data_IF_310739899382
#
_entry.id   IF_310739899382
#
_cell.length_a   1.000
_cell.length_b   1.000
_cell.length_c   1.000
_cell.angle_alpha   90.00
_cell.angle_beta   90.00
_cell.angle_gamma   90.00
#
_symmetry.space_group_name_H-M   'P 1'
#
loop_
_entity.id
_entity.type
_entity.pdbx_description
1 polymer ?
#
# COMPACT_ATOMS: atom_id res chain seq x y z
N UNK A 1 4.85 38.29 -26.16
CA UNK A 1 6.14 37.51 -26.63
C UNK A 1 6.95 37.26 -25.10
N UNK A 2 8.05 38.19 -25.11
CA UNK A 2 9.03 38.09 -24.30
C UNK A 2 8.29 36.97 -22.87
N UNK A 3 7.03 37.63 -22.40
CA UNK A 3 6.40 36.91 -21.14
C UNK A 3 5.83 35.91 -21.06
N UNK A 4 5.52 35.58 -21.86
CA UNK A 4 5.13 33.84 -22.55
C UNK A 4 6.55 32.72 -21.98
N UNK A 5 7.72 33.41 -22.97
CA UNK A 5 8.64 32.24 -22.96
C UNK A 5 9.33 32.58 -21.21
N UNK A 6 8.75 33.41 -21.10
CA UNK A 6 9.46 33.24 -18.85
C UNK A 6 8.75 32.51 -18.35
N UNK A 7 7.37 32.49 -18.55
CA UNK A 7 6.62 31.74 -17.71
C UNK A 7 6.44 30.22 -18.30
N UNK A 8 7.18 30.23 -19.68
CA UNK A 8 7.22 28.70 -19.94
C UNK A 8 8.41 27.97 -19.26
N UNK A 9 9.35 28.89 -19.56
CA UNK A 9 10.72 28.36 -18.50
C UNK A 9 10.72 28.04 -17.06
N UNK A 10 9.81 29.08 -16.47
CA UNK A 10 9.98 28.69 -14.97
C UNK A 10 8.92 27.15 -14.94
N UNK A 11 7.69 27.37 -15.52
CA UNK A 11 7.10 25.78 -14.95
C UNK A 11 7.72 25.19 -15.65
N UNK A 12 9.08 24.75 -16.89
CA UNK A 12 9.51 23.85 -17.20
C UNK A 12 10.30 23.38 -15.82
N UNK A 13 11.44 24.71 -15.45
CA UNK A 13 12.15 24.45 -14.07
C UNK A 13 11.18 23.72 -12.89
N UNK A 14 10.01 24.04 -12.53
CA UNK A 14 9.42 23.80 -11.64
C UNK A 14 9.08 22.53 -11.80
N UNK A 15 8.91 22.17 -13.17
CA UNK A 15 8.40 20.53 -13.15
C UNK A 15 9.96 19.25 -13.23
N UNK A 16 10.88 20.15 -13.63
CA UNK A 16 12.23 19.30 -13.38
C UNK A 16 12.68 19.48 -11.99
N UNK A 17 12.35 20.25 -11.30
CA UNK A 17 13.00 19.61 -9.77
C UNK A 17 11.90 18.86 -9.43
N UNK A 18 10.29 19.08 -9.19
CA UNK A 18 9.45 17.81 -8.76
C UNK A 18 10.19 16.65 -9.46
N UNK A 19 10.38 16.25 -10.88
CA UNK A 19 10.29 15.01 -11.11
C UNK A 19 11.90 14.18 -10.16
N UNK A 20 12.88 15.12 -10.02
CA UNK A 20 13.85 14.99 -9.75
C UNK A 20 13.91 14.52 -7.87
N UNK A 21 12.79 16.23 -7.81
CA UNK A 21 12.76 15.14 -5.91
C UNK A 21 12.12 13.56 -5.93
N UNK A 22 11.17 13.73 -6.65
CA UNK A 22 10.67 12.06 -6.79
C UNK A 22 11.25 11.20 -6.83
N UNK A 23 12.33 11.12 -7.81
CA UNK A 23 13.21 10.15 -8.14
C UNK A 23 14.21 10.00 -6.96
N UNK A 24 14.74 10.74 -6.18
CA UNK A 24 15.16 10.92 -5.17
C UNK A 24 14.59 10.11 -3.76
N UNK A 25 13.47 10.85 -3.68
CA UNK A 25 12.39 10.63 -2.48
C UNK A 25 12.57 8.92 -2.57
N UNK A 26 12.30 8.00 -3.65
CA UNK A 26 12.33 6.76 -4.17
C UNK A 26 13.49 6.20 -3.17
N UNK A 27 14.69 6.76 -3.78
CA UNK A 27 16.30 6.67 -2.81
C UNK A 27 16.26 6.62 -1.48
N UNK A 28 15.80 7.75 -0.85
CA UNK A 28 16.03 7.79 0.23
C UNK A 28 14.72 7.02 1.41
N UNK A 29 13.50 5.94 0.75
CA UNK A 29 12.63 5.50 1.58
C UNK A 29 12.99 4.14 1.03
N UNK A 30 12.54 3.65 -0.28
CA UNK A 30 12.33 2.36 -0.76
C UNK A 30 13.63 1.50 -1.03
N UNK A 31 14.13 0.56 -1.18
CA UNK A 31 15.23 -0.45 -1.61
C UNK A 31 15.12 -0.40 -3.18
N UNK A 32 16.18 -0.58 -3.59
CA UNK A 32 16.94 -0.69 -4.99
C UNK A 32 16.30 -1.46 -5.93
N UNK A 33 15.68 -2.56 -5.30
CA UNK A 33 15.00 -4.01 -5.99
C UNK A 33 13.33 -3.44 -6.12
N UNK A 34 13.00 -2.26 -5.49
CA UNK A 34 11.67 -1.81 -5.44
C UNK A 34 12.11 -0.83 -6.46
N UNK A 35 13.10 0.14 -6.51
CA UNK A 35 12.70 1.21 -7.72
C UNK A 35 13.36 0.57 -8.88
N UNK A 36 13.91 -0.41 -9.06
CA UNK A 36 14.32 -1.32 -10.59
C UNK A 36 12.92 -1.82 -10.65
N UNK A 37 12.04 -1.74 -10.45
CA UNK A 37 10.09 -2.20 -10.77
C UNK A 37 9.88 -1.31 -10.99
N UNK A 38 10.11 0.35 -11.13
CA UNK A 38 9.39 1.90 -11.08
C UNK A 38 9.94 2.71 -12.21
N UNK A 39 11.40 2.80 -12.11
CA UNK A 39 12.32 3.28 -13.14
C UNK A 39 13.31 2.68 -13.82
N UNK A 40 13.22 3.31 -14.77
CA UNK A 40 14.07 2.46 -15.86
C UNK A 40 15.63 2.86 -15.33
N UNK A 41 16.52 2.05 -15.96
CA UNK A 41 18.15 1.76 -16.41
C UNK A 41 18.64 3.03 -16.45
N UNK A 42 18.35 3.65 -17.62
CA UNK A 42 18.67 5.03 -17.89
C UNK A 42 17.94 5.95 -16.64
N UNK A 43 17.11 6.30 -16.20
CA UNK A 43 16.70 7.00 -14.92
C UNK A 43 17.37 6.81 -13.73
N UNK A 44 17.20 5.69 -13.39
CA UNK A 44 18.47 4.87 -12.15
C UNK A 44 19.99 5.70 -12.12
N UNK A 45 20.22 5.92 -13.75
CA UNK A 45 21.71 5.95 -13.62
C UNK A 45 21.77 7.55 -13.58
N UNK A 46 20.88 8.39 -13.98
CA UNK A 46 20.77 9.52 -14.25
C UNK A 46 20.64 10.11 -12.70
N UNK A 47 19.52 9.71 -11.64
CA UNK A 47 19.55 9.87 -9.90
C UNK A 47 20.94 9.53 -9.66
N UNK A 48 21.51 8.56 -9.31
CA UNK A 48 22.70 8.22 -9.13
C UNK A 48 24.03 9.36 -9.40
N UNK A 49 23.63 9.67 -11.16
CA UNK A 49 24.70 10.56 -11.17
C UNK A 49 24.48 12.14 -10.62
N UNK A 50 22.84 12.27 -10.51
CA UNK A 50 22.32 13.63 -9.32
C UNK A 50 22.95 13.42 -8.00
N UNK A 51 22.86 11.86 -7.63
CA UNK A 51 23.23 11.83 -6.05
C UNK A 51 24.72 12.30 -5.63
N UNK A 52 25.50 11.49 -6.71
CA UNK A 52 27.31 12.04 -6.83
C UNK A 52 27.83 13.47 -6.80
N UNK A 53 26.65 13.74 -7.65
CA UNK A 53 27.19 15.66 -7.64
C UNK A 53 26.68 16.79 -6.27
N UNK A 54 25.92 16.03 -5.84
CA UNK A 54 25.31 16.43 -4.64
C UNK A 54 26.19 16.13 -3.64
N UNK A 55 26.44 15.23 -3.08
CA UNK A 55 27.90 14.16 -2.03
C UNK A 55 28.79 14.96 -2.75
N UNK A 56 29.40 15.41 -3.62
CA UNK A 56 30.68 16.04 -4.15
C UNK A 56 30.61 17.91 -4.25
N UNK A 57 29.16 17.96 -3.49
CA UNK A 57 28.99 19.74 -3.41
C UNK A 57 28.90 20.16 -4.74
N UNK A 58 28.93 20.11 -6.27
CA UNK A 58 29.14 20.30 -6.97
C UNK A 58 27.09 20.94 -7.76
N UNK A 59 26.40 19.74 -6.93
CA UNK A 59 24.86 20.17 -7.33
C UNK A 59 24.43 20.63 -5.67
N UNK A 60 23.29 21.59 -5.21
CA UNK A 60 22.94 22.05 -4.48
C UNK A 60 21.32 21.90 -4.55
N UNK A 61 20.95 21.21 -3.22
CA UNK A 61 19.01 20.61 -3.16
C UNK A 61 18.54 21.49 -2.30
N UNK A 62 17.97 22.34 -2.61
CA UNK A 62 16.89 23.01 -1.45
C UNK A 62 16.48 22.16 -0.05
N UNK A 63 16.21 21.17 -0.31
CA UNK A 63 15.58 19.88 -0.06
C UNK A 63 16.00 18.96 0.51
N UNK A 64 17.50 18.77 0.31
CA UNK A 64 18.25 17.63 0.52
C UNK A 64 19.32 17.78 1.49
N UNK A 65 19.83 17.73 2.67
CA UNK A 65 21.06 18.46 3.23
C UNK A 65 22.18 17.62 2.43
N UNK A 66 22.03 16.17 2.65
CA UNK A 66 23.49 15.21 2.09
C UNK A 66 22.73 13.76 1.78
N UNK A 67 24.08 13.01 1.00
CA UNK A 67 23.85 11.75 0.67
C UNK A 67 24.96 10.88 1.89
N UNK A 68 24.21 10.19 2.25
CA UNK A 68 24.67 9.26 2.92
C UNK A 68 24.68 7.77 2.59
N UNK A 69 26.11 7.40 2.62
CA UNK A 69 25.76 5.52 2.20
C UNK A 69 25.15 5.46 0.83
N UNK A 70 24.83 6.27 -0.26
CA UNK A 70 24.18 6.15 -1.77
C UNK A 70 22.45 6.29 -1.07
N UNK A 71 22.28 6.95 -0.04
CA UNK A 71 20.88 7.38 0.27
C UNK A 71 20.95 8.71 0.68
N UNK A 72 19.57 9.47 0.12
CA UNK A 72 20.03 10.58 -0.35
C UNK A 72 18.93 11.07 1.86
N UNK A 73 19.29 12.15 2.28
CA UNK A 73 18.49 12.83 3.84
C UNK A 73 18.16 13.84 2.91
N UNK A 74 16.79 14.08 3.32
CA UNK A 74 16.11 15.06 2.73
C UNK A 74 16.25 16.01 4.46
N UNK A 75 16.18 17.40 4.30
CA UNK A 75 16.11 18.27 5.43
C UNK A 75 15.06 17.83 6.53
N UNK A 76 13.72 17.53 5.73
CA UNK A 76 12.45 17.22 6.85
C UNK A 76 12.04 15.96 5.64
N UNK A 77 12.15 14.98 6.25
CA UNK A 77 11.25 13.87 5.84
C UNK A 77 9.82 13.60 5.05
N UNK A 78 9.36 14.39 5.62
CA UNK A 78 8.20 14.76 5.27
C UNK A 78 7.79 14.95 4.10
N UNK A 79 9.17 15.82 3.46
CA UNK A 79 9.39 16.26 1.71
C UNK A 79 9.68 14.82 0.68
N UNK A 80 10.42 14.17 1.27
CA UNK A 80 10.08 12.42 1.22
C UNK A 80 9.19 11.69 0.93
N UNK A 81 8.30 11.87 2.11
CA UNK A 81 7.34 11.06 1.73
C UNK A 81 5.99 11.35 1.08
N UNK A 82 5.69 12.79 0.87
CA UNK A 82 5.27 13.93 0.14
C UNK A 82 5.47 13.07 -1.63
N UNK A 83 6.52 13.37 -1.72
CA UNK A 83 7.05 13.05 -3.25
C UNK A 83 7.02 11.33 -3.84
N UNK A 84 7.15 10.94 -3.17
CA UNK A 84 6.85 9.03 -2.98
C UNK A 84 5.05 9.28 -3.24
N UNK A 85 4.51 10.00 -2.47
CA UNK A 85 3.11 9.64 -2.20
C UNK A 85 2.54 10.55 -3.99
N UNK A 86 3.33 11.87 -4.35
CA UNK A 86 3.29 12.64 -5.76
C UNK A 86 3.65 11.13 -7.10
N UNK A 87 4.52 10.79 -6.72
CA UNK A 87 5.56 9.71 -7.88
C UNK A 87 4.11 8.34 -8.39
N UNK A 88 3.63 7.88 -6.75
CA UNK A 88 3.06 6.88 -6.96
C UNK A 88 1.31 7.26 -7.90
N UNK A 89 0.52 8.23 -7.20
CA UNK A 89 -0.32 9.08 -8.08
C UNK A 89 0.07 9.38 -9.62
N UNK A 90 1.03 10.29 -10.22
CA UNK A 90 1.64 10.47 -10.87
C UNK A 90 1.95 9.03 -12.00
N UNK A 91 2.77 8.32 -11.88
CA UNK A 91 2.97 7.01 -12.41
C UNK A 91 0.64 6.06 -12.43
N UNK A 92 0.67 6.21 -11.59
CA UNK A 92 -0.92 5.14 -11.78
C UNK A 92 -1.64 6.75 -12.98
N UNK A 93 -1.60 7.81 -12.96
CA UNK A 93 -2.13 8.79 -13.75
C UNK A 93 -1.96 8.61 -15.31
N UNK A 94 -0.26 8.20 -15.34
CA UNK A 94 0.21 8.25 -17.19
C UNK A 94 0.12 6.82 -16.94
N UNK A 95 -0.18 5.67 -16.52
CA UNK A 95 -0.40 4.45 -17.18
C UNK A 95 -1.34 4.24 -17.68
N UNK A 96 -3.04 4.73 -16.86
CA UNK A 96 -4.44 5.01 -17.25
C UNK A 96 -4.46 5.35 -19.04
N UNK A 97 -3.83 6.68 -18.87
CA UNK A 97 -3.31 7.73 -19.95
C UNK A 97 -3.21 7.28 -21.06
N UNK A 98 -2.52 6.20 -21.36
CA UNK A 98 -1.62 5.52 -22.43
C UNK A 98 0.09 5.89 -22.40
N UNK A 99 0.23 7.22 -21.35
CA UNK A 99 1.72 8.28 -21.00
C UNK A 99 2.64 7.04 -20.93
N UNK A 100 2.32 6.32 -20.10
CA UNK A 100 3.77 4.87 -19.74
C UNK A 100 3.73 3.90 -20.08
N UNK A 101 4.50 3.74 -20.85
CA UNK A 101 4.59 2.10 -21.60
C UNK A 101 5.72 1.21 -21.04
N UNK A 102 6.98 1.27 -20.07
CA UNK A 102 7.72 0.81 -19.29
C UNK A 102 7.10 0.25 -18.32
N UNK A 103 6.29 0.57 -17.55
CA UNK A 103 5.80 0.31 -16.55
C UNK A 103 3.98 -0.04 -16.21
N UNK A 104 3.94 -1.82 -15.97
CA UNK A 104 2.66 -1.81 -16.09
C UNK A 104 1.65 -1.54 -15.12
N UNK A 105 0.57 -2.03 -15.10
CA UNK A 105 -0.45 -1.08 -14.12
C UNK A 105 -0.40 -2.18 -12.80
N UNK A 106 -0.41 -3.46 -12.93
CA UNK A 106 0.37 -4.50 -12.40
C UNK A 106 1.60 -4.31 -11.56
N UNK A 107 2.75 -3.84 -12.22
CA UNK A 107 3.76 -3.75 -11.61
C UNK A 107 3.62 -2.28 -10.02
N UNK A 108 2.81 -1.72 -10.51
CA UNK A 108 2.39 -0.21 -9.82
C UNK A 108 2.20 -0.23 -9.07
N UNK A 109 0.92 -1.05 -9.39
CA UNK A 109 -0.42 -1.69 -7.79
C UNK A 109 0.64 -2.60 -6.96
N UNK A 110 1.59 -3.06 -7.50
CA UNK A 110 2.39 -4.01 -6.92
C UNK A 110 3.40 -3.04 -5.93
N UNK A 111 3.96 -2.53 -6.78
CA UNK A 111 4.71 -1.21 -5.70
C UNK A 111 3.96 -0.43 -4.81
N UNK A 112 2.55 -0.03 -4.77
CA UNK A 112 1.76 0.70 -4.28
C UNK A 112 1.19 -0.32 -2.81
N UNK A 113 0.69 -1.47 -3.29
CA UNK A 113 0.57 -2.53 -2.03
C UNK A 113 1.35 -3.25 -1.31
N UNK A 114 2.33 -3.62 -1.82
CA UNK A 114 3.66 -3.68 -1.59
C UNK A 114 4.85 -3.20 -1.33
N UNK A 115 5.20 -2.24 -1.99
CA UNK A 115 6.01 -1.23 -1.63
C UNK A 115 5.66 0.09 -0.36
N UNK A 116 4.84 0.42 -1.10
CA UNK A 116 4.12 1.78 0.10
C UNK A 116 3.03 1.52 1.45
N UNK A 117 2.59 0.24 1.50
CA UNK A 117 1.85 -0.01 2.59
C UNK A 117 2.51 -0.79 3.29
N UNK A 118 2.80 -1.69 2.74
CA UNK A 118 3.82 -2.98 4.03
C UNK A 118 5.54 -1.91 4.45
N UNK A 119 6.03 -1.43 3.71
CA UNK A 119 7.32 -0.59 3.99
C UNK A 119 7.78 0.44 3.79
N UNK A 120 6.84 1.45 3.59
CA UNK A 120 7.00 2.86 3.69
C UNK A 120 6.55 3.62 4.87
N UNK A 121 6.83 4.63 5.09
CA UNK A 121 6.21 5.63 6.99
C UNK A 121 5.01 5.63 6.73
N UNK A 122 4.36 5.82 7.85
CA UNK A 122 2.41 6.22 7.93
C UNK A 122 1.97 7.61 7.39
N UNK A 123 3.39 8.32 7.35
CA UNK A 123 3.28 9.42 6.09
C UNK A 123 2.92 9.32 5.37
N UNK A 124 3.66 8.46 4.02
CA UNK A 124 3.39 8.09 2.94
C UNK A 124 2.08 7.83 2.52
N UNK A 125 1.65 6.69 3.57
CA UNK A 125 0.53 6.30 3.32
C UNK A 125 -0.67 6.89 3.49
N UNK A 126 -0.52 8.02 4.19
CA UNK A 126 -1.52 8.60 4.59
C UNK A 126 -1.76 9.94 3.51
N UNK A 127 -0.39 10.41 2.69
CA UNK A 127 -1.03 11.18 2.05
C UNK A 127 -1.52 10.17 0.89
N UNK A 128 -1.01 9.34 0.40
CA UNK A 128 -1.74 8.28 -0.59
C UNK A 128 -2.91 8.18 -0.21
N UNK A 129 -3.68 8.10 0.96
CA UNK A 129 -4.92 8.06 1.27
C UNK A 129 -5.61 8.79 0.85
N UNK A 130 -5.31 10.18 1.48
CA UNK A 130 -5.52 11.34 0.96
C UNK A 130 -5.64 11.63 -0.28
N UNK A 131 -5.02 11.61 -1.43
CA UNK A 131 -4.94 11.18 -2.55
C UNK A 131 -6.13 10.86 -3.48
N UNK A 132 -6.33 9.39 -3.38
CA UNK A 132 -7.34 8.81 -3.50
C UNK A 132 -8.64 9.30 -3.25
N UNK A 133 -8.63 9.96 -2.17
CA UNK A 133 -10.39 10.53 -1.84
C UNK A 133 -10.29 12.11 -2.50
N UNK A 134 -9.74 12.58 -3.26
CA UNK A 134 -9.61 14.39 -3.52
C UNK A 134 -8.71 14.25 -4.76
N UNK A 135 -8.16 13.43 -5.31
CA UNK A 135 -7.63 13.58 -6.64
C UNK A 135 -8.44 12.70 -7.76
N UNK A 136 -9.27 13.66 -8.79
CA UNK A 136 -10.35 12.63 -9.64
C UNK A 136 -9.90 12.22 -10.50
N UNK A 137 -8.70 12.10 -11.12
CA UNK A 137 -7.93 11.06 -11.51
C UNK A 137 -7.61 9.55 -11.16
N UNK A 138 -6.99 9.69 -10.10
CA UNK A 138 -6.99 8.43 -8.86
C UNK A 138 -8.33 8.37 -8.73
N UNK A 139 -9.13 8.94 -8.18
CA UNK A 139 -10.63 8.18 -8.09
C UNK A 139 -10.87 7.09 -9.44
N UNK A 140 -10.92 7.65 -10.39
CA UNK A 140 -11.32 7.08 -11.65
C UNK A 140 -10.32 5.53 -11.57
N UNK A 141 -9.45 5.22 -11.03
CA UNK A 141 -9.31 4.02 -11.05
C UNK A 141 -9.64 3.11 -9.63
N UNK A 142 -10.24 3.89 -8.81
CA UNK A 142 -10.67 2.73 -7.58
C UNK A 142 -12.60 2.40 -8.98
N UNK A 143 -12.35 2.54 -9.72
CA UNK A 143 -13.46 2.09 -10.36
C UNK A 143 -13.18 1.36 -11.88
N UNK A 144 -12.15 1.09 -12.10
CA UNK A 144 -11.64 0.42 -13.23
C UNK A 144 -11.34 -0.97 -12.76
N UNK A 145 -12.01 -1.96 -14.06
CA UNK A 145 -11.96 -3.43 -13.80
C UNK A 145 -10.77 -4.35 -13.71
N UNK A 146 -9.67 -3.60 -14.63
CA UNK A 146 -8.67 -4.21 -14.41
C UNK A 146 -7.56 -3.96 -13.39
N UNK A 147 -7.52 -2.73 -12.42
CA UNK A 147 -7.44 -2.37 -11.43
C UNK A 147 -7.90 -3.29 -10.18
N UNK A 148 -9.04 -3.73 -10.08
CA UNK A 148 -10.17 -4.45 -8.84
C UNK A 148 -9.41 -5.85 -9.13
N UNK A 149 -8.94 -5.97 -10.85
CA UNK A 149 -8.79 -7.79 -10.58
C UNK A 149 -7.34 -7.77 -10.13
N UNK A 150 -5.94 -6.68 -10.70
CA UNK A 150 -4.93 -6.59 -10.50
C UNK A 150 -5.17 -6.66 -8.58
N UNK A 151 -5.52 -5.80 -7.89
CA UNK A 151 -5.61 -5.38 -6.49
C UNK A 151 -6.19 -6.68 -5.70
N UNK A 152 -7.14 -7.55 -6.42
CA UNK A 152 -7.58 -8.39 -5.99
C UNK A 152 -7.16 -9.82 -5.47
N UNK A 153 -5.44 -9.72 -6.54
CA UNK A 153 -4.75 -11.19 -6.67
C UNK A 153 -3.62 -10.60 -5.49
N UNK A 154 -3.35 -9.44 -5.61
CA UNK A 154 -1.86 -8.79 -4.35
C UNK A 154 -2.72 -9.18 -3.45
N UNK A 155 -4.17 -8.62 -3.13
CA UNK A 155 -4.16 -8.75 -1.93
C UNK A 155 -4.40 -10.23 -1.08
N UNK A 156 -4.76 -11.05 -2.25
CA UNK A 156 -4.81 -12.53 -2.08
C UNK A 156 -3.76 -13.27 -2.06
N UNK A 157 -2.47 -12.64 -2.81
CA UNK A 157 -1.01 -12.98 -2.53
C UNK A 157 -0.22 -11.92 -2.21
N UNK A 158 -0.01 -11.99 -0.78
CA UNK A 158 0.81 -10.97 -0.59
C UNK A 158 2.26 -11.48 -1.60
N UNK A 159 3.39 -10.25 -1.24
CA UNK A 159 4.62 -10.64 -2.20
C UNK A 159 5.34 -11.00 -0.68
N UNK A 160 5.64 -12.84 -1.26
CA UNK A 160 6.44 -13.07 0.11
C UNK A 160 7.66 -12.72 0.69
N UNK A 161 8.18 -11.34 -0.17
CA UNK A 161 8.86 -10.62 0.39
C UNK A 161 8.99 -10.10 1.75
N UNK A 162 7.24 -9.65 2.01
CA UNK A 162 6.48 -9.15 3.27
C UNK A 162 7.52 -9.92 4.81
N UNK A 163 6.84 -11.23 3.94
CA UNK A 163 6.79 -12.68 5.00
C UNK A 163 8.89 -12.58 5.39
N UNK A 164 9.71 -12.48 4.38
CA UNK A 164 10.79 -12.43 4.59
C UNK A 164 11.11 -11.65 5.34
N UNK A 165 10.77 -9.97 5.90
CA UNK A 165 10.89 -9.23 6.58
C UNK A 165 10.17 -8.98 8.15
N UNK A 166 9.35 -10.45 8.20
CA UNK A 166 8.78 -10.74 9.51
C UNK A 166 7.87 -10.14 9.73
N UNK A 167 7.16 -9.55 8.55
CA UNK A 167 5.79 -8.83 9.00
C UNK A 167 5.11 -9.60 8.26
N UNK A 168 4.07 -10.79 9.03
CA UNK A 168 2.90 -10.97 8.65
C UNK A 168 1.69 -10.60 8.59
N UNK A 169 1.77 -9.26 8.31
CA UNK A 169 0.77 -8.01 8.30
C UNK A 169 0.36 -7.82 6.35
N UNK A 170 -0.71 -7.99 6.21
CA UNK A 170 -1.38 -7.95 5.19
C UNK A 170 -1.30 -6.79 4.87
N UNK A 171 -1.60 -6.04 3.53
CA UNK A 171 -1.46 -4.52 3.05
C UNK A 171 -2.79 -4.23 3.27
N UNK A 172 -3.55 -4.71 3.58
CA UNK A 172 -5.42 -4.54 4.11
C UNK A 172 -5.09 -4.22 5.55
N UNK A 173 -4.46 -5.51 6.26
CA UNK A 173 -4.46 -5.13 7.81
C UNK A 173 -3.54 -4.34 7.69
N UNK A 174 -2.92 -3.51 7.14
CA UNK A 174 -2.17 -1.76 7.59
C UNK A 174 -2.78 -1.00 7.20
N UNK A 175 -3.81 -0.75 5.86
CA UNK A 175 -4.84 -0.23 5.88
C UNK A 175 -5.65 0.00 6.80
N UNK A 176 -6.09 -1.17 7.56
CA UNK A 176 -7.38 -1.19 8.49
C UNK A 176 -6.96 -0.59 9.74
N UNK A 177 -5.69 -1.28 10.31
CA UNK A 177 -4.86 -0.64 11.73
C UNK A 177 -4.66 0.78 11.64
N UNK A 178 -4.46 1.36 10.67
CA UNK A 178 -4.26 3.01 10.18
C UNK A 178 -5.34 3.82 9.64
N UNK A 179 -6.44 3.19 10.18
CA UNK A 179 -7.95 3.80 9.46
C UNK A 179 -7.80 4.63 8.32
N UNK A 180 -7.09 3.90 7.29
CA UNK A 180 -6.93 4.45 5.94
C UNK A 180 -8.58 3.94 5.15
N UNK A 181 -9.48 4.38 5.21
CA UNK A 181 -10.09 3.93 4.68
C UNK A 181 -10.61 4.11 3.03
N UNK A 182 -10.09 4.81 2.21
CA UNK A 182 -10.23 5.08 0.88
C UNK A 182 -9.24 3.74 0.37
N UNK A 183 -8.15 3.63 0.93
CA UNK A 183 -7.05 2.67 0.48
C UNK A 183 -8.15 0.52 1.11
N UNK A 184 -8.41 0.62 2.40
CA UNK A 184 -9.36 -0.44 2.22
C UNK A 184 -10.75 -0.91 1.70
N UNK A 185 -11.34 0.33 1.25
CA UNK A 185 -12.02 0.40 0.60
C UNK A 185 -11.34 0.08 -1.28
N UNK A 186 -10.86 0.51 -1.46
CA UNK A 186 -10.27 0.51 -2.52
C UNK A 186 -9.58 -1.71 -2.96
N UNK A 187 -8.89 -2.06 -1.45
CA UNK A 187 -7.89 -3.23 -1.41
C UNK A 187 -9.68 -3.98 -1.27
N UNK A 188 -10.82 -4.28 -1.09
CA UNK A 188 -11.80 -4.78 -0.88
C UNK A 188 -12.51 -4.97 -2.00
N UNK A 189 -12.64 -3.81 -2.80
CA UNK A 189 -13.65 -3.63 -3.92
C UNK A 189 -13.93 -5.07 -4.63
N UNK A 190 -12.25 -5.01 -5.29
CA UNK A 190 -12.40 -6.76 -6.24
C UNK A 190 -12.73 -8.17 -5.37
N UNK A 191 -12.99 -8.20 -4.33
CA UNK A 191 -13.38 -9.36 -3.64
C UNK A 191 -14.96 -9.69 -3.69
N UNK A 192 -15.95 -8.65 -4.00
CA UNK A 192 -16.71 -8.58 -4.32
C UNK A 192 -17.42 -9.25 -6.34
N UNK A 193 -15.92 -9.00 -6.74
CA UNK A 193 -16.35 -9.41 -8.43
C UNK A 193 -15.60 -10.59 -8.19
N UNK A 194 -14.65 -11.12 -7.83
CA UNK A 194 -13.77 -11.88 -8.35
C UNK A 194 -13.00 -13.39 -6.82
N UNK A 195 -13.90 -13.17 -6.06
CA UNK A 195 -13.67 -14.44 -5.30
C UNK A 195 -14.64 -15.24 -6.00
N UNK A 196 -14.25 -16.77 -5.91
CA UNK A 196 -14.67 -17.69 -6.64
C UNK A 196 -14.62 -18.72 -5.57
N UNK A 197 -15.03 -20.29 -5.93
CA UNK A 197 -15.00 -21.39 -4.72
C UNK A 197 -13.52 -21.67 -4.83
N UNK A 198 -12.36 -21.46 -5.93
CA UNK A 198 -11.11 -21.82 -5.98
C UNK A 198 -10.10 -20.96 -4.62
N UNK A 199 -10.52 -19.50 -4.29
CA UNK A 199 -9.84 -18.73 -4.18
C UNK A 199 -10.48 -18.34 -2.37
N UNK A 200 -11.80 -18.97 -2.37
CA UNK A 200 -12.54 -18.64 -0.98
C UNK A 200 -11.66 -18.23 0.29
N UNK A 201 -10.51 -19.92 0.33
CA UNK A 201 -9.89 -20.41 1.61
C UNK A 201 -8.72 -18.96 1.81
N UNK A 202 -8.25 -18.77 0.32
CA UNK A 202 -7.53 -17.36 0.71
C UNK A 202 -7.75 -16.22 1.03
N UNK A 203 -9.07 -15.56 0.53
CA UNK A 203 -9.96 -14.70 1.39
C UNK A 203 -10.10 -15.02 2.68
N UNK A 204 -10.60 -15.75 2.99
CA UNK A 204 -11.47 -16.60 4.16
C UNK A 204 -9.83 -15.97 5.19
N UNK A 205 -8.79 -16.67 5.14
CA UNK A 205 -7.42 -16.25 5.68
C UNK A 205 -7.21 -14.69 5.82
N UNK A 206 -7.20 -14.30 4.85
CA UNK A 206 -7.15 -12.58 4.99
C UNK A 206 -8.26 -11.89 5.86
N UNK A 207 -9.62 -12.44 6.15
CA UNK A 207 -10.29 -11.27 6.50
C UNK A 207 -10.36 -11.98 7.92
N UNK A 208 -9.94 -13.62 8.23
CA UNK A 208 -9.60 -13.69 9.68
C UNK A 208 -8.68 -13.23 10.60
N UNK A 209 -7.66 -12.47 10.10
CA UNK A 209 -7.33 -11.06 10.72
C UNK A 209 -7.37 -10.03 11.26
N UNK A 210 -7.27 -9.67 12.15
CA UNK A 210 -7.70 -8.67 13.69
C UNK A 210 -8.73 -7.39 12.55
N UNK A 211 -8.75 -7.00 11.41
CA UNK A 211 -9.99 -6.24 10.37
C UNK A 211 -11.12 -6.60 10.68
N UNK A 212 -11.46 -7.72 10.22
CA UNK A 212 -13.02 -8.39 10.04
C UNK A 212 -13.35 -8.81 11.38
N UNK A 213 -12.79 -9.08 12.08
CA UNK A 213 -13.34 -9.78 13.88
C UNK A 213 -13.62 -8.47 14.22
N UNK A 214 -13.09 -6.98 14.05
CA UNK A 214 -13.39 -6.23 14.76
C UNK A 214 -14.79 -5.41 14.19
N UNK A 215 -15.35 -5.59 13.11
CA UNK A 215 -16.15 -5.06 12.57
C UNK A 215 -17.63 -5.95 13.47
N UNK A 216 -17.26 -7.29 13.90
CA UNK A 216 -18.02 -7.87 14.33
C UNK A 216 -18.34 -7.21 15.72
N UNK A 217 -18.04 -6.51 16.49
CA UNK A 217 -18.30 -5.72 17.71
C UNK A 217 -19.47 -4.45 17.68
N UNK A 218 -19.26 -4.30 16.59
CA UNK A 218 -20.61 -3.41 15.86
C UNK A 218 -21.70 -4.29 16.03
N UNK A 219 -22.71 -3.71 17.16
CA UNK A 219 -23.92 -4.60 17.00
C UNK A 219 -25.02 -4.15 15.53
N UNK A 220 -25.20 -3.34 15.14
CA UNK A 220 -25.68 -3.01 13.43
C UNK A 220 -25.06 -4.54 12.72
N UNK A 221 -23.49 -4.80 12.65
CA UNK A 221 -23.06 -5.89 11.75
C UNK A 221 -23.17 -7.06 12.10
N UNK A 222 -24.07 -7.49 13.47
CA UNK A 222 -23.77 -9.19 13.93
C UNK A 222 -24.43 -9.71 13.29
N UNK A 223 -24.76 -9.79 11.99
CA UNK A 223 -25.82 -10.52 11.24
C UNK A 223 -24.12 -10.95 9.96
N UNK A 224 -23.86 -10.10 9.16
CA UNK A 224 -22.84 -9.67 8.56
C UNK A 224 -21.20 -10.85 9.25
N UNK A 225 -21.39 -10.40 10.31
CA UNK A 225 -20.13 -10.60 11.02
C UNK A 225 -20.39 -12.41 11.39
N UNK A 226 -21.62 -12.81 12.29
CA UNK A 226 -21.84 -14.30 12.27
C UNK A 226 -22.07 -14.61 11.17
N UNK A 227 -22.41 -14.78 9.81
CA UNK A 227 -22.29 -15.21 8.20
C UNK A 227 -20.65 -15.19 8.08
N UNK A 228 -20.01 -14.23 8.16
CA UNK A 228 -18.40 -14.99 7.79
C UNK A 228 -18.11 -15.27 8.83
N UNK A 229 -18.03 -15.35 10.04
CA UNK A 229 -17.66 -15.90 10.95
C UNK A 229 -18.03 -17.89 11.02
N UNK A 230 -19.29 -17.77 10.57
CA UNK A 230 -20.02 -19.25 9.50
C UNK A 230 -18.95 -19.76 8.99
N UNK A 231 -18.65 -18.45 7.83
CA UNK A 231 -18.22 -18.55 6.51
C UNK A 231 -16.76 -19.41 7.26
N UNK A 232 -15.94 -18.78 8.10
CA UNK A 232 -14.83 -19.24 8.81
C UNK A 232 -14.44 -20.42 9.12
N UNK A 233 -15.35 -20.52 10.03
CA UNK A 233 -15.62 -21.66 10.54
C UNK A 233 -15.93 -23.17 9.79
N UNK A 234 -16.90 -22.78 8.57
CA UNK A 234 -17.31 -24.24 8.34
C UNK A 234 -16.42 -24.08 6.53
N UNK A 235 -15.66 -23.20 6.48
CA UNK A 235 -15.25 -23.27 5.25
C UNK A 235 -16.44 -22.57 3.93
N UNK A 236 -17.49 -22.58 4.21
CA UNK A 236 -18.44 -22.74 3.46
C UNK A 236 -18.47 -21.04 2.26
N UNK A 237 -17.76 -22.07 1.24
CA UNK A 237 -17.35 -21.18 0.04
C UNK A 237 -19.00 -20.01 -0.59
N UNK A 238 -19.48 -21.08 -0.57
CA UNK A 238 -21.31 -20.40 -1.35
C UNK A 238 -21.77 -19.76 -0.18
N UNK A 239 -21.58 -19.53 0.70
CA UNK A 239 -22.25 -18.59 1.93
C UNK A 239 -21.41 -17.79 1.70
N UNK A 240 -20.07 -17.36 1.67
CA UNK A 240 -19.27 -16.73 1.72
C UNK A 240 -19.54 -15.38 0.79
N UNK A 241 -19.57 -16.15 -0.37
CA UNK A 241 -19.71 -15.77 -1.86
C UNK A 241 -21.09 -14.48 -1.92
N UNK A 242 -22.21 -15.10 -0.97
CA UNK A 242 -23.41 -14.54 -0.68
C UNK A 242 -23.15 -13.54 0.13
N UNK A 243 -22.57 -13.66 1.38
CA UNK A 243 -22.23 -12.90 1.98
C UNK A 243 -21.27 -11.73 2.18
N UNK A 244 -20.66 -11.98 1.13
CA UNK A 244 -19.86 -10.68 0.59
C UNK A 244 -20.40 -9.92 -0.51
N UNK A 245 -21.56 -10.57 -1.47
CA UNK A 245 -22.19 -9.96 -2.50
C UNK A 245 -23.13 -9.23 -2.38
N UNK A 246 -23.45 -8.89 -0.47
CA UNK A 246 -24.77 -7.93 -0.02
C UNK A 246 -24.39 -7.09 0.31
N UNK A 247 -25.43 -5.77 0.47
CA UNK A 247 -24.76 -4.57 0.28
C UNK A 247 -24.36 -4.12 1.66
N UNK A 248 -24.43 -4.83 2.72
CA UNK A 248 -23.99 -4.42 3.98
C UNK A 248 -22.50 -4.65 4.07
N UNK A 249 -22.00 -4.84 2.96
CA UNK A 249 -20.20 -4.78 2.94
C UNK A 249 -19.97 -3.60 2.76
N UNK A 250 -20.35 -2.43 2.24
CA UNK A 250 -20.32 -1.29 1.91
C UNK A 250 -19.74 -0.11 3.02
N UNK A 251 -20.31 -0.41 4.15
CA UNK A 251 -19.90 0.10 5.67
C UNK A 251 -18.67 -0.57 6.24
N UNK A 252 -18.14 -1.04 6.38
CA UNK A 252 -17.24 -2.63 6.85
C UNK A 252 -15.89 -1.28 7.16
N UNK A 253 -15.31 -0.89 6.04
CA UNK A 253 -13.92 0.06 6.65
C UNK A 253 -14.51 1.17 7.69
N UNK A 254 -15.33 2.15 7.41
CA UNK A 254 -15.67 2.98 8.07
C UNK A 254 -16.05 2.73 9.39
N UNK A 255 -16.71 1.73 9.59
CA UNK A 255 -17.53 1.24 11.00
C UNK A 255 -16.19 0.78 11.76
N UNK A 256 -15.27 -0.09 11.11
CA UNK A 256 -14.07 -0.92 12.05
C UNK A 256 -13.06 0.27 12.54
N UNK A 257 -12.61 1.53 11.71
CA UNK A 257 -11.71 2.50 11.45
C UNK A 257 -12.36 3.71 12.81
N UNK A 258 -14.23 3.77 12.64
CA UNK A 258 -14.77 4.83 13.87
C UNK A 258 -13.96 3.37 15.59
N UNK A 259 -14.48 2.18 15.58
CA UNK A 259 -14.65 1.57 16.30
C UNK A 259 -12.79 1.73 17.06
N UNK A 260 -11.95 1.29 16.12
CA UNK A 260 -10.00 1.57 16.71
C UNK A 260 -10.06 2.53 17.28
N UNK A 261 -10.45 4.15 16.37
CA UNK A 261 -10.29 4.92 16.96
C UNK A 261 -10.96 5.88 17.58
N UNK A 262 -12.29 5.48 18.09
CA UNK A 262 -13.23 6.50 18.93
C UNK A 262 -13.67 5.41 20.04
N UNK A 263 -13.35 3.93 20.35
CA UNK A 263 -13.86 3.53 21.58
C UNK A 263 -12.99 2.69 22.63
N UNK A 264 -12.96 2.61 23.49
CA UNK A 264 -11.97 1.66 24.35
C UNK A 264 -11.88 0.70 24.18
N UNK A 265 -13.24 0.04 24.00
CA UNK A 265 -13.19 -1.54 23.57
C UNK A 265 -13.04 -1.70 22.24
N UNK A 266 -12.57 -0.49 21.28
CA UNK A 266 -12.29 -1.05 19.82
C UNK A 266 -10.15 -1.28 20.05
N UNK A 267 -10.15 -0.39 20.88
CA UNK A 267 -8.64 0.03 21.67
C UNK A 267 -7.65 -1.29 22.13
N UNK A 268 -8.70 -1.93 23.12
CA UNK A 268 -8.65 -3.14 24.06
C UNK A 268 -8.63 -4.38 22.97
N UNK A 269 -9.82 -4.44 21.94
CA UNK A 269 -9.79 -5.71 21.04
C UNK A 269 -8.67 -5.54 20.18
N UNK A 270 -8.24 -4.49 19.47
CA UNK A 270 -7.12 -4.34 18.76
C UNK A 270 -5.59 -4.78 19.35
N UNK A 271 -5.79 -4.67 21.29
CA UNK A 271 -4.22 -5.26 21.21
C UNK A 271 -4.81 -6.90 22.09
N UNK A 272 -6.11 -7.09 22.52
CA UNK A 272 -5.89 -8.78 22.27
C UNK A 272 -5.63 -9.00 21.16
N UNK A 273 -6.46 -8.93 19.88
CA UNK A 273 -6.22 -9.95 18.54
C UNK A 273 -4.96 -9.96 18.46
N UNK A 274 -3.49 -8.41 18.59
CA UNK A 274 -2.11 -8.39 18.25
C UNK A 274 -1.52 -9.67 19.19
N UNK A 275 -2.09 -9.59 20.50
CA UNK A 275 -1.25 -10.40 21.28
C UNK A 275 -2.05 -12.02 21.19
N UNK A 276 -3.15 -12.06 21.13
CA UNK A 276 -3.70 -13.41 21.16
C UNK A 276 -3.09 -14.43 19.91
N UNK A 277 -3.57 -13.77 18.77
CA UNK A 277 -3.65 -13.97 17.49
C UNK A 277 -1.93 -14.13 16.84
N UNK A 278 -1.69 -12.67 16.61
CA UNK A 278 -0.83 -12.05 15.75
C UNK A 278 0.31 -12.80 16.24
N UNK A 279 1.03 -12.65 17.07
CA UNK A 279 2.30 -12.48 17.92
C UNK A 279 2.37 -14.35 17.87
N UNK A 280 1.49 -15.24 18.24
CA UNK A 280 1.75 -16.67 18.29
C UNK A 280 1.99 -17.31 16.64
N UNK A 281 1.11 -16.73 15.60
CA UNK A 281 1.12 -16.98 14.67
C UNK A 281 2.67 -16.90 14.19
N UNK A 282 3.02 -15.75 14.33
CA UNK A 282 4.51 -15.22 13.91
C UNK A 282 5.51 -15.56 14.79
N UNK A 283 5.54 -16.42 16.21
CA UNK A 283 6.35 -17.39 16.60
C UNK A 283 6.22 -18.66 16.04
N UNK A 284 5.00 -18.86 16.09
CA UNK A 284 4.85 -20.26 15.05
C UNK A 284 5.83 -20.12 13.87
N UNK A 285 5.71 -18.94 12.84
CA UNK A 285 6.35 -18.96 11.93
C UNK A 285 8.16 -18.83 11.76
N UNK A 286 8.16 -18.29 12.39
CA UNK A 286 9.96 -17.67 13.13
C UNK A 286 10.30 -19.53 13.52
N UNK A 287 9.97 -19.98 13.71
CA UNK A 287 10.02 -21.68 14.50
C UNK A 287 9.92 -22.47 13.52
N UNK A 288 9.68 -22.67 12.41
CA UNK A 288 9.17 -22.85 11.06
C UNK A 288 10.88 -22.79 10.18
N UNK A 289 10.69 -21.38 9.82
CA UNK A 289 12.13 -21.19 9.09
C UNK A 289 13.10 -21.21 9.97
N UNK A 290 13.13 -21.34 11.29
CA UNK A 290 14.25 -21.99 12.27
C UNK A 290 14.86 -23.38 11.94
N UNK A 291 13.50 -24.11 12.40
CA UNK A 291 13.48 -25.89 11.51
C UNK A 291 14.42 -25.81 9.99
N UNK A 292 13.00 -25.12 9.40
CA UNK A 292 13.87 -25.41 7.61
C UNK A 292 15.57 -25.44 7.15
N UNK A 293 16.16 -24.05 8.24
CA UNK A 293 17.16 -23.46 8.05
C UNK A 293 18.63 -24.57 8.16
N UNK A 294 18.24 -25.54 9.27
CA UNK A 294 18.98 -26.31 9.62
C UNK A 294 18.59 -27.89 9.17
N UNK A 295 18.11 -27.84 8.15
CA UNK A 295 17.61 -28.92 7.21
C UNK A 295 18.20 -28.97 6.17
N UNK A 296 19.44 -27.84 5.69
CA UNK A 296 20.15 -28.04 4.80
C UNK A 296 21.55 -28.89 4.89
N UNK A 297 21.55 -30.21 5.18
CA UNK A 297 22.63 -30.78 4.55
C UNK A 297 22.66 -32.42 4.37
#
# INVERSE_FOLDING_TARGET
IQNKNIAKDQDKARDDFFETHKKLALYAICRESDISKVLTETEIQEVKGMMKKIESGEMKSDLIDCIVDGVPRFYNLLFAEYFISEFAGDMLKQIIRGDLQHVSLESMWNFVVNGIMLLCPPGVRNAFEYKLKHDPDLAKLTSDEESDKILFKLVLKPDQKAEIAGNTETSLNVAINEGLVNVTNLLLKGARQYVTKDNADGVVSILKTSAFVAGAANPSWKELTDNVMHCIHNVDSDTLIQTINSEKLEDVSRTVTELYTSTELGKKIQQKIKSDICEPIREAAESIVATSSNNEN
#
